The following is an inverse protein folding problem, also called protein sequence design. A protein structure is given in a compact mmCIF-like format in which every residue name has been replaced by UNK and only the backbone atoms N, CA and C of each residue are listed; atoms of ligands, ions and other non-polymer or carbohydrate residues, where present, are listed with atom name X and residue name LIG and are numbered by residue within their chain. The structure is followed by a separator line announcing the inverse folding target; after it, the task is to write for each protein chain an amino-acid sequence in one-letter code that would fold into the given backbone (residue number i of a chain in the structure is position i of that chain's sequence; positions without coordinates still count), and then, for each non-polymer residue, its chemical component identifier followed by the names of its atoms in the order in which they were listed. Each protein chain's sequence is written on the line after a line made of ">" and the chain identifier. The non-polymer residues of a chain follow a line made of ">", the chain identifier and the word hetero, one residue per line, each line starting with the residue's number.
data_IF_931004561371
#
_entry.id   IF_931004561371
#
_cell.length_a   1.000
_cell.length_b   1.000
_cell.length_c   1.000
_cell.angle_alpha   90.00
_cell.angle_beta   90.00
_cell.angle_gamma   90.00
#
_symmetry.space_group_name_H-M   'P 1'
#
loop_
_entity.id
_entity.type
_entity.pdbx_description
1 polymer ?
#
# COMPACT_ATOMS: atom_id res chain seq x y z
N UNK A 1 -120.48 19.46 21.47
CA UNK A 1 -118.82 20.01 21.42
C UNK A 1 -117.43 19.22 21.31
N UNK A 2 -117.83 18.84 22.72
CA UNK A 2 -116.35 17.90 23.02
C UNK A 2 -115.30 16.84 22.15
N UNK A 3 -117.04 16.52 21.13
CA UNK A 3 -116.52 15.17 20.40
C UNK A 3 -115.59 15.96 18.70
N UNK A 4 -115.78 17.15 18.87
CA UNK A 4 -115.57 17.56 17.44
C UNK A 4 -114.14 18.13 17.64
N UNK A 5 -114.00 18.76 18.73
CA UNK A 5 -112.75 19.35 19.03
C UNK A 5 -111.85 18.30 19.51
N UNK A 6 -112.27 17.25 19.72
CA UNK A 6 -111.24 16.02 20.04
C UNK A 6 -110.94 15.51 18.19
N UNK A 7 -111.77 15.58 17.36
CA UNK A 7 -111.32 15.11 16.36
C UNK A 7 -110.62 16.30 15.13
N UNK A 8 -110.72 17.29 15.55
CA UNK A 8 -109.87 18.52 15.45
C UNK A 8 -108.33 18.00 15.97
N UNK A 9 -108.38 17.96 17.00
CA UNK A 9 -106.93 17.44 17.86
C UNK A 9 -105.82 16.48 17.06
N UNK A 10 -106.85 15.24 17.17
CA UNK A 10 -106.32 13.99 16.31
C UNK A 10 -105.83 14.54 15.01
N UNK A 11 -106.60 15.49 14.35
CA UNK A 11 -106.09 16.10 12.79
C UNK A 11 -104.98 16.56 13.05
N UNK A 12 -104.63 17.53 13.65
CA UNK A 12 -103.58 17.98 13.83
C UNK A 12 -102.07 17.52 14.40
N UNK A 13 -102.67 16.97 15.25
CA UNK A 13 -101.44 15.50 15.36
C UNK A 13 -101.33 14.71 14.22
N UNK A 14 -101.68 13.73 13.33
CA UNK A 14 -101.45 13.54 12.37
C UNK A 14 -100.63 14.37 11.06
N UNK A 15 -101.17 15.55 11.45
CA UNK A 15 -100.58 16.41 10.48
C UNK A 15 -99.16 16.67 10.83
N UNK A 16 -98.69 17.06 11.86
CA UNK A 16 -97.64 17.21 12.72
C UNK A 16 -96.81 15.71 12.20
N UNK A 17 -97.59 14.88 12.80
CA UNK A 17 -96.95 13.50 12.50
C UNK A 17 -96.23 13.47 10.94
N UNK A 18 -96.92 13.65 10.00
CA UNK A 18 -96.88 13.18 8.74
C UNK A 18 -95.67 14.04 8.34
N UNK A 19 -95.90 15.63 8.70
CA UNK A 19 -94.59 16.46 8.39
C UNK A 19 -93.28 15.84 8.78
N UNK A 20 -92.99 15.84 10.28
CA UNK A 20 -92.08 15.00 10.93
C UNK A 20 -91.82 13.92 10.46
N UNK A 21 -92.14 13.29 9.38
CA UNK A 21 -91.98 11.84 8.95
C UNK A 21 -91.51 12.10 7.61
N UNK A 22 -92.07 13.31 6.81
CA UNK A 22 -91.30 13.63 5.46
C UNK A 22 -90.42 14.33 6.02
N UNK A 23 -90.12 14.91 6.40
CA UNK A 23 -89.13 15.91 7.63
C UNK A 23 -87.58 14.81 7.41
N UNK A 24 -87.83 13.61 8.05
CA UNK A 24 -87.12 12.50 8.02
C UNK A 24 -86.70 12.10 7.05
N UNK A 25 -87.68 12.22 6.42
CA UNK A 25 -87.88 11.09 4.96
C UNK A 25 -86.57 11.76 3.74
N UNK A 26 -86.70 13.10 3.90
CA UNK A 26 -85.59 14.35 3.43
C UNK A 26 -84.48 14.40 3.54
N UNK A 27 -84.22 14.17 5.41
CA UNK A 27 -82.95 14.03 6.01
C UNK A 27 -82.10 12.37 5.68
N UNK A 28 -83.05 11.90 6.24
CA UNK A 28 -82.30 10.33 5.39
C UNK A 28 -82.15 10.65 3.86
N UNK A 29 -82.45 10.72 2.99
CA UNK A 29 -82.18 10.95 1.38
C UNK A 29 -80.89 11.95 1.45
N UNK A 30 -80.62 12.56 1.92
CA UNK A 30 -79.52 13.88 2.26
C UNK A 30 -78.23 13.27 2.75
N UNK A 31 -78.62 12.41 3.70
CA UNK A 31 -77.90 11.54 4.63
C UNK A 31 -77.29 10.06 3.77
N UNK A 32 -78.30 9.45 2.69
CA UNK A 32 -77.69 8.56 1.84
C UNK A 32 -76.74 9.31 0.64
N UNK A 33 -77.32 10.26 0.11
CA UNK A 33 -76.68 11.08 -1.17
C UNK A 33 -75.18 11.19 -0.36
N UNK A 34 -75.03 12.29 1.31
CA UNK A 34 -73.44 12.24 1.41
C UNK A 34 -72.74 11.05 1.61
N UNK A 35 -73.51 9.83 2.11
CA UNK A 35 -72.69 8.81 1.99
C UNK A 35 -72.10 8.35 0.76
N UNK A 36 -73.29 8.42 -0.36
CA UNK A 36 -72.48 7.75 -1.78
C UNK A 36 -71.61 8.73 -2.13
N UNK A 37 -71.53 9.76 -2.12
CA UNK A 37 -70.40 11.17 -1.95
C UNK A 37 -69.30 10.22 -1.81
N UNK A 38 -69.39 9.85 -0.48
CA UNK A 38 -68.09 9.53 0.27
C UNK A 38 -67.54 8.31 -0.16
N UNK A 39 -68.18 6.59 -0.69
CA UNK A 39 -68.15 6.16 -0.71
C UNK A 39 -67.34 5.83 -2.11
N UNK A 40 -68.16 7.15 -3.58
CA UNK A 40 -67.10 7.84 -4.15
C UNK A 40 -65.97 8.56 -4.32
N UNK A 41 -65.95 8.97 -3.55
CA UNK A 41 -64.38 9.59 -3.08
C UNK A 41 -63.49 8.56 -2.73
N UNK A 42 -63.70 7.60 -1.81
CA UNK A 42 -63.14 6.67 -0.93
C UNK A 42 -62.67 5.88 -2.62
N UNK A 43 -63.18 5.27 -3.07
CA UNK A 43 -63.12 4.53 -4.40
C UNK A 43 -61.85 5.10 -5.16
N UNK A 44 -62.26 6.07 -5.42
CA UNK A 44 -61.14 7.09 -6.25
C UNK A 44 -60.26 7.07 -5.49
N UNK A 45 -59.68 7.12 -4.29
CA UNK A 45 -58.29 7.06 -3.09
C UNK A 45 -58.12 6.01 -3.12
N UNK A 46 -58.76 5.18 -3.50
CA UNK A 46 -58.06 3.78 -3.57
C UNK A 46 -57.18 2.99 -5.20
N UNK A 47 -58.21 3.36 -6.18
CA UNK A 47 -57.45 3.81 -7.27
C UNK A 47 -56.08 3.87 -7.02
N UNK A 48 -56.31 5.46 -6.72
CA UNK A 48 -54.60 6.31 -6.48
C UNK A 48 -53.75 5.48 -5.68
N UNK A 49 -54.40 4.84 -4.81
CA UNK A 49 -52.58 4.09 -3.81
C UNK A 49 -52.94 2.61 -4.75
N UNK A 50 -53.68 2.18 -5.60
CA UNK A 50 -52.68 0.84 -6.05
C UNK A 50 -52.20 1.47 -7.48
N UNK A 51 -52.29 2.05 -7.95
CA UNK A 51 -51.82 2.83 -8.85
C UNK A 51 -50.23 3.64 -8.39
N UNK A 52 -50.32 4.41 -6.99
CA UNK A 52 -48.77 4.00 -6.47
C UNK A 52 -48.04 2.84 -5.73
N UNK A 53 -48.48 2.30 -5.28
CA UNK A 53 -47.99 0.75 -5.13
C UNK A 53 -47.51 0.48 -6.14
N UNK A 54 -48.23 -0.01 -7.22
CA UNK A 54 -47.79 -0.34 -8.51
C UNK A 54 -46.06 0.57 -9.14
N UNK A 55 -46.17 1.82 -8.99
CA UNK A 55 -45.13 2.63 -9.18
C UNK A 55 -44.21 2.32 -8.43
N UNK A 56 -44.45 2.14 -7.11
CA UNK A 56 -43.08 1.77 -6.09
C UNK A 56 -42.46 0.44 -6.33
N UNK A 57 -43.79 -1.05 -6.90
CA UNK A 57 -42.84 -1.77 -7.20
C UNK A 57 -42.14 -2.12 -8.64
N UNK A 58 -42.65 -1.12 -9.51
CA UNK A 58 -41.60 -0.88 -10.03
C UNK A 58 -40.54 -0.36 -9.99
N UNK A 59 -40.22 0.56 -9.22
CA UNK A 59 -39.48 1.26 -8.62
C UNK A 59 -38.39 0.20 -7.99
N UNK A 60 -38.86 -0.75 -6.65
CA UNK A 60 -38.12 -1.55 -6.28
C UNK A 60 -37.44 -2.39 -7.31
N UNK A 61 -38.02 -3.25 -8.30
CA UNK A 61 -37.71 -3.98 -8.81
C UNK A 61 -36.65 -3.55 -10.14
N UNK A 62 -36.46 -2.21 -10.11
CA UNK A 62 -35.26 -1.61 -10.75
C UNK A 62 -33.70 -1.30 -9.81
N UNK A 63 -34.47 -1.01 -8.69
CA UNK A 63 -33.51 -1.16 -7.74
C UNK A 63 -32.78 -2.47 -7.32
N UNK A 64 -33.74 -3.48 -7.38
CA UNK A 64 -32.90 -4.44 -7.37
C UNK A 64 -31.60 -5.12 -8.49
N UNK A 65 -32.27 -4.83 -9.75
CA UNK A 65 -32.26 -4.89 -11.22
C UNK A 65 -30.65 -4.68 -10.91
N UNK A 66 -30.07 -3.22 -10.44
CA UNK A 66 -29.05 -2.31 -10.60
C UNK A 66 -28.56 -2.87 -8.78
N UNK A 67 -28.58 -3.43 -7.84
CA UNK A 67 -27.84 -4.05 -7.17
C UNK A 67 -27.26 -4.86 -7.42
N UNK A 68 -27.78 -6.06 -8.21
CA UNK A 68 -27.66 -6.97 -8.58
C UNK A 68 -26.24 -6.77 -9.58
N UNK A 69 -26.35 -6.15 -10.92
CA UNK A 69 -25.18 -5.47 -11.35
C UNK A 69 -24.05 -4.84 -10.55
N UNK A 70 -24.20 -3.85 -9.67
CA UNK A 70 -23.18 -3.69 -8.59
C UNK A 70 -22.37 -4.56 -8.32
N UNK A 71 -22.94 -5.73 -7.74
CA UNK A 71 -22.26 -6.85 -7.33
C UNK A 71 -21.44 -7.62 -8.19
N UNK A 72 -21.83 -7.61 -9.37
CA UNK A 72 -21.85 -8.31 -10.35
C UNK A 72 -20.07 -7.55 -10.90
N UNK A 73 -20.76 -6.31 -11.08
CA UNK A 73 -18.92 -5.24 -10.86
C UNK A 73 -18.28 -5.81 -10.31
N UNK A 74 -18.39 -5.37 -8.57
CA UNK A 74 -17.77 -5.70 -7.66
C UNK A 74 -16.70 -6.72 -7.91
N UNK A 75 -17.42 -8.15 -8.12
CA UNK A 75 -16.55 -9.40 -8.09
C UNK A 75 -16.11 -9.63 -9.29
N UNK A 76 -15.81 -9.05 -10.20
CA UNK A 76 -15.11 -8.51 -11.40
C UNK A 76 -14.19 -7.59 -11.12
N UNK A 77 -14.37 -6.62 -10.21
CA UNK A 77 -12.95 -5.59 -9.86
C UNK A 77 -12.07 -6.13 -8.85
N UNK A 78 -12.67 -7.27 -7.69
CA UNK A 78 -11.97 -7.82 -6.61
C UNK A 78 -11.23 -9.39 -7.72
N UNK A 79 -11.37 -9.49 -8.45
CA UNK A 79 -10.80 -10.23 -9.64
C UNK A 79 -9.68 -9.92 -10.07
N UNK A 80 -9.99 -8.38 -11.05
CA UNK A 80 -8.91 -7.89 -11.07
C UNK A 80 -7.81 -7.58 -10.38
N UNK A 81 -8.40 -6.77 -9.02
CA UNK A 81 -7.79 -6.89 -8.01
C UNK A 81 -6.34 -8.33 -7.25
N UNK A 82 -7.26 -8.79 -7.14
CA UNK A 82 -6.37 -10.42 -7.35
C UNK A 82 -5.30 -10.49 -8.18
N UNK A 83 -5.79 -10.25 -9.53
CA UNK A 83 -4.66 -10.81 -10.55
C UNK A 83 -3.46 -9.77 -10.36
N UNK A 84 -4.11 -8.62 -9.88
CA UNK A 84 -2.49 -7.10 -10.26
C UNK A 84 -1.69 -7.00 -9.18
N UNK A 85 -2.48 -7.75 -7.44
CA UNK A 85 -1.23 -8.20 -6.28
C UNK A 85 -0.90 -9.05 -7.10
N UNK A 86 -1.17 -10.32 -7.46
CA UNK A 86 -0.48 -11.28 -7.82
C UNK A 86 0.76 -11.22 -9.02
N UNK A 87 0.97 -9.96 -9.53
CA UNK A 87 1.70 -9.68 -10.51
C UNK A 87 2.78 -8.29 -9.75
N UNK A 88 2.39 -7.90 -9.01
CA UNK A 88 3.20 -6.90 -8.11
C UNK A 88 3.92 -7.88 -7.16
N UNK A 89 3.56 -9.06 -6.76
CA UNK A 89 4.45 -9.87 -5.99
C UNK A 89 5.74 -10.76 -6.73
N UNK A 90 5.19 -10.94 -7.83
CA UNK A 90 6.16 -11.40 -8.77
C UNK A 90 6.87 -11.18 -9.44
N UNK A 91 6.48 -9.84 -9.72
CA UNK A 91 7.57 -8.28 -10.20
C UNK A 91 8.71 -8.00 -8.81
N UNK A 92 7.85 -8.03 -7.94
CA UNK A 92 8.68 -7.86 -6.71
C UNK A 92 10.14 -8.86 -6.00
N UNK A 93 9.51 -9.98 -6.31
CA UNK A 93 10.92 -11.27 -6.39
C UNK A 93 11.97 -11.00 -7.49
N UNK A 94 11.20 -11.10 -9.04
CA UNK A 94 12.44 -10.58 -9.80
C UNK A 94 12.91 -9.65 -9.79
N UNK A 95 12.39 -8.61 -8.79
CA UNK A 95 13.65 -7.52 -8.90
C UNK A 95 14.52 -7.45 -8.07
N UNK A 96 13.57 -8.44 -6.73
CA UNK A 96 14.98 -8.94 -5.66
C UNK A 96 15.64 -10.05 -6.09
N UNK A 97 15.61 -10.78 -7.00
CA UNK A 97 16.61 -11.74 -7.92
C UNK A 97 17.70 -10.72 -8.14
N UNK A 98 17.10 -10.23 -9.29
CA UNK A 98 18.23 -9.16 -9.89
C UNK A 98 19.17 -8.14 -9.00
N UNK A 99 18.05 -7.85 -8.17
CA UNK A 99 18.80 -6.97 -7.50
C UNK A 99 20.70 -7.80 -6.22
N UNK A 100 20.27 -9.17 -6.10
CA UNK A 100 21.00 -9.93 -5.51
C UNK A 100 22.07 -10.07 -6.57
N UNK A 101 22.26 -10.91 -7.71
CA UNK A 101 22.25 -11.13 -8.90
C UNK A 101 23.34 -9.80 -9.15
N UNK A 102 23.15 -8.48 -9.16
CA UNK A 102 23.84 -7.58 -9.36
C UNK A 102 24.62 -7.52 -8.32
N UNK A 103 24.66 -7.51 -6.95
CA UNK A 103 25.37 -7.26 -6.14
C UNK A 103 26.28 -8.33 -5.83
N UNK A 104 26.11 -9.28 -5.88
CA UNK A 104 27.18 -10.63 -6.38
C UNK A 104 28.26 -10.08 -7.57
N UNK A 105 27.76 -9.82 -8.81
CA UNK A 105 28.60 -9.65 -9.38
C UNK A 105 29.43 -8.17 -9.55
N UNK A 106 29.01 -7.17 -8.52
CA UNK A 106 30.31 -6.30 -8.36
C UNK A 106 31.69 -7.16 -7.16
N UNK A 107 30.51 -8.20 -5.98
CA UNK A 107 31.48 -8.23 -5.40
C UNK A 107 32.99 -9.18 -5.77
N UNK A 108 31.95 -9.88 -7.20
CA UNK A 108 33.34 -10.85 -7.77
C UNK A 108 34.20 -9.97 -8.55
N UNK A 109 34.15 -9.21 -9.61
CA UNK A 109 34.38 -8.25 -9.76
C UNK A 109 35.78 -7.77 -8.65
N UNK A 110 35.51 -7.40 -7.49
CA UNK A 110 36.42 -6.89 -6.83
C UNK A 110 37.02 -7.58 -6.05
N UNK A 111 36.55 -8.89 -5.47
CA UNK A 111 37.44 -9.87 -4.70
C UNK A 111 38.32 -10.44 -6.07
N UNK A 112 38.06 -10.47 -7.35
CA UNK A 112 38.90 -11.74 -8.09
C UNK A 112 40.35 -10.92 -8.63
N UNK A 113 39.97 -9.41 -8.91
CA UNK A 113 40.63 -8.67 -8.94
C UNK A 113 41.58 -8.07 -7.78
N UNK A 114 41.40 -8.27 -6.63
CA UNK A 114 41.91 -7.26 -5.24
C UNK A 114 43.48 -7.78 -5.39
N UNK A 115 43.91 -9.26 -5.44
CA UNK A 115 45.11 -9.39 -4.84
C UNK A 115 46.15 -8.63 -6.20
N UNK A 116 45.43 -9.15 -7.19
CA UNK A 116 46.67 -8.26 -8.60
C UNK A 116 46.44 -6.83 -8.60
N UNK A 117 45.60 -6.15 -8.75
CA UNK A 117 45.32 -4.52 -7.94
C UNK A 117 46.27 -3.99 -6.98
N UNK A 118 46.03 -4.46 -6.12
CA UNK A 118 46.61 -4.10 -4.67
C UNK A 118 48.66 -4.38 -4.66
N UNK A 119 48.84 -5.50 -5.36
CA UNK A 119 50.50 -5.68 -6.03
C UNK A 119 50.70 -4.69 -6.90
N UNK A 120 50.01 -4.87 -7.95
CA UNK A 120 50.58 -3.85 -8.85
C UNK A 120 50.73 -2.32 -8.56
N UNK A 121 49.44 -1.83 -8.11
CA UNK A 121 49.86 -0.40 -7.64
C UNK A 121 49.75 0.10 -6.55
N UNK A 122 49.78 -0.52 -5.43
CA UNK A 122 50.54 -0.47 -4.07
C UNK A 122 51.53 -1.05 -3.48
N UNK A 123 51.97 -1.94 -4.23
CA UNK A 123 53.02 -2.84 -3.81
C UNK A 123 52.56 -4.02 -2.73
N UNK A 124 51.38 -4.38 -2.21
CA UNK A 124 50.58 -4.63 -0.85
C UNK A 124 50.14 -5.80 -1.49
N UNK A 125 50.77 -7.41 -0.53
CA UNK A 125 50.45 -7.97 -1.49
C UNK A 125 49.85 -9.03 -0.30
N UNK A 126 48.51 -9.46 -0.11
CA UNK A 126 47.81 -10.11 0.58
C UNK A 126 47.87 -11.60 0.49
N UNK A 127 48.15 -12.16 1.53
CA UNK A 127 47.99 -13.96 1.79
C UNK A 127 47.18 -14.66 1.95
N UNK A 128 46.12 -14.21 2.36
CA UNK A 128 44.42 -14.55 2.52
C UNK A 128 43.87 -13.85 2.15
N UNK A 129 42.48 -14.20 1.12
CA UNK A 129 41.74 -13.06 0.53
C UNK A 129 39.84 -13.80 0.64
N UNK A 130 39.41 -13.37 2.20
CA UNK A 130 38.01 -14.22 2.15
C UNK A 130 36.67 -12.88 1.53
N UNK A 131 35.74 -13.81 0.84
CA UNK A 131 34.58 -13.24 0.53
C UNK A 131 33.42 -13.32 1.31
N UNK A 132 32.37 -12.86 1.96
CA UNK A 132 31.54 -13.18 2.40
C UNK A 132 31.66 -13.75 4.40
N UNK A 133 32.80 -12.63 4.78
CA UNK A 133 33.06 -13.03 5.92
C UNK A 133 32.20 -12.84 6.82
N UNK A 134 31.16 -14.02 7.47
CA UNK A 134 29.98 -13.78 8.41
C UNK A 134 30.37 -14.27 10.04
N UNK A 135 29.42 -13.62 10.27
CA UNK A 135 29.05 -14.33 12.09
C UNK A 135 27.54 -14.03 12.01
N UNK A 136 26.79 -15.02 12.27
CA UNK A 136 25.57 -15.16 12.00
C UNK A 136 24.83 -14.42 13.33
N UNK A 137 23.66 -13.75 12.91
CA UNK A 137 23.26 -12.69 13.61
C UNK A 137 24.07 -11.39 14.04
N UNK A 138 25.16 -11.39 14.02
CA UNK A 138 26.13 -10.12 14.56
C UNK A 138 26.32 -9.51 13.61
N UNK A 139 26.93 -9.73 12.11
CA UNK A 139 27.65 -8.85 10.90
C UNK A 139 28.34 -9.97 10.15
N UNK A 140 28.74 -9.10 8.88
CA UNK A 140 29.04 -9.23 7.66
C UNK A 140 29.92 -8.40 7.05
N UNK A 141 30.91 -8.81 6.43
CA UNK A 141 31.82 -7.77 5.75
C UNK A 141 32.11 -8.97 3.75
N UNK A 142 32.30 -7.99 3.24
CA UNK A 142 31.78 -8.28 1.55
C UNK A 142 33.26 -8.81 1.20
N UNK A 143 33.87 -8.58 1.28
CA UNK A 143 35.64 -8.87 1.08
C UNK A 143 37.02 -8.52 2.36
N UNK A 144 37.88 -9.78 2.93
CA UNK A 144 38.64 -9.23 3.87
C UNK A 144 40.21 -9.98 3.43
N UNK A 145 41.18 -8.86 3.17
CA UNK A 145 41.92 -9.15 2.88
C UNK A 145 43.17 -8.89 4.00
N UNK A 146 44.22 -10.07 4.17
CA UNK A 146 45.24 -10.31 5.35
C UNK A 146 46.69 -10.16 4.50
N UNK A 147 47.53 -8.83 4.95
CA UNK A 147 48.36 -9.12 4.58
C UNK A 147 49.59 -9.15 6.12
N UNK A 148 49.92 -10.20 6.08
CA UNK A 148 50.25 -10.54 8.04
C UNK A 148 49.84 -10.20 9.36
N UNK A 149 50.57 -8.63 9.39
CA UNK A 149 50.08 -7.99 10.43
C UNK A 149 48.90 -6.74 10.40
N UNK A 150 48.07 -6.56 9.05
CA UNK A 150 47.23 -6.18 8.43
C UNK A 150 46.31 -6.92 7.77
N UNK A 151 45.64 -6.13 8.17
CA UNK A 151 43.46 -6.81 7.22
C UNK A 151 43.30 -4.94 6.79
N UNK A 152 42.97 -5.42 5.90
CA UNK A 152 42.25 -4.66 4.48
C UNK A 152 40.71 -5.27 4.77
N UNK A 153 39.55 -4.22 5.20
CA UNK A 153 38.47 -4.37 4.90
C UNK A 153 37.55 -3.59 3.73
N UNK A 154 36.58 -4.36 2.91
CA UNK A 154 36.23 -3.89 1.72
C UNK A 154 34.48 -3.94 1.73
N UNK A 155 34.16 -2.77 1.78
CA UNK A 155 32.87 -2.97 1.68
C UNK A 155 32.58 -2.82 0.45
N UNK A 156 31.02 -3.56 -0.38
CA UNK A 156 30.91 -3.38 -2.11
C UNK A 156 29.92 -2.65 -2.01
N UNK A 157 29.35 -1.70 -3.16
CA UNK A 157 27.82 -1.31 -3.77
C UNK A 157 27.99 -1.32 -5.14
N UNK A 158 26.75 -1.56 -5.63
CA UNK A 158 26.93 -0.87 -7.19
C UNK A 158 26.85 0.07 -7.40
N UNK A 159 26.42 1.39 -6.70
CA UNK A 159 26.69 2.64 -6.80
C UNK A 159 27.21 3.32 -5.51
N UNK A 160 27.90 4.12 -5.13
CA UNK A 160 28.71 4.49 -4.21
C UNK A 160 27.92 6.00 -4.15
N UNK A 161 27.69 6.45 -2.42
CA UNK A 161 27.06 7.88 -2.48
C UNK A 161 27.81 8.07 -0.90
N UNK A 162 27.74 9.19 -0.42
CA UNK A 162 28.59 10.08 0.44
C UNK A 162 28.00 9.19 1.75
N UNK A 163 26.66 8.90 1.75
CA UNK A 163 26.22 8.54 3.18
C UNK A 163 26.52 6.97 3.89
N UNK A 164 26.86 6.23 2.87
CA UNK A 164 27.23 4.92 2.48
C UNK A 164 28.99 4.55 2.86
N UNK A 165 29.62 5.61 2.61
CA UNK A 165 31.01 5.90 3.12
C UNK A 165 31.32 6.19 4.61
N UNK A 166 30.20 7.50 5.21
CA UNK A 166 30.29 7.32 6.08
C UNK A 166 29.59 6.35 7.27
N UNK A 167 28.54 5.90 6.95
CA UNK A 167 27.94 4.49 8.00
C UNK A 167 29.22 3.73 7.84
N UNK A 168 30.09 3.09 6.67
CA UNK A 168 31.12 1.94 6.68
C UNK A 168 32.04 2.34 7.82
N UNK A 169 32.98 3.62 7.47
CA UNK A 169 33.94 4.34 8.20
C UNK A 169 33.79 4.67 9.46
N UNK A 170 32.50 5.00 10.30
CA UNK A 170 32.29 5.55 11.55
C UNK A 170 31.26 4.31 12.14
N UNK A 171 30.57 3.42 11.40
CA UNK A 171 29.90 2.57 12.21
C UNK A 171 29.85 0.84 12.26
N UNK A 172 30.13 0.55 11.07
CA UNK A 172 30.44 -0.86 10.66
C UNK A 172 32.22 -1.22 10.25
N UNK A 173 33.26 -0.28 10.52
CA UNK A 173 34.35 -0.68 10.19
C UNK A 173 34.80 -0.68 11.65
N UNK A 174 34.76 0.01 12.41
CA UNK A 174 34.91 0.19 13.82
C UNK A 174 34.78 -1.29 14.53
N UNK A 175 33.57 -1.57 14.60
CA UNK A 175 33.30 -2.79 15.08
C UNK A 175 33.79 -4.76 14.44
N UNK A 176 34.91 -4.17 13.18
CA UNK A 176 35.05 -5.69 12.97
C UNK A 176 35.51 -6.25 13.77
N UNK A 177 36.42 -5.41 14.67
CA UNK A 177 37.48 -6.57 16.22
C UNK A 177 36.73 -7.15 17.00
N UNK A 178 35.49 -6.39 16.76
CA UNK A 178 34.59 -6.48 18.39
C UNK A 178 33.65 -7.86 17.43
N UNK A 179 33.46 -8.32 16.39
CA UNK A 179 32.65 -9.28 15.58
C UNK A 179 33.76 -10.55 15.18
N UNK A 180 35.00 -10.17 14.54
CA UNK A 180 36.00 -11.08 14.61
C UNK A 180 37.29 -10.83 15.34
N UNK A 181 37.60 -11.09 16.62
CA UNK A 181 38.59 -11.30 17.91
C UNK A 181 39.70 -11.88 16.74
N UNK A 182 39.96 -12.72 16.31
CA UNK A 182 41.09 -13.12 15.92
C UNK A 182 41.68 -12.36 14.75
N UNK A 183 41.42 -11.40 14.49
CA UNK A 183 41.89 -10.03 13.46
C UNK A 183 42.41 -9.05 14.90
N UNK A 184 42.26 -8.97 16.15
CA UNK A 184 42.55 -7.93 16.93
C UNK A 184 43.86 -7.32 16.84
N UNK A 185 44.70 -8.23 17.05
CA UNK A 185 46.31 -7.77 17.30
C UNK A 185 46.43 -7.37 15.38
N UNK A 186 45.86 -7.31 14.73
CA UNK A 186 46.05 -6.88 13.64
C UNK A 186 45.81 -5.21 12.99
N UNK A 187 46.26 -4.35 12.17
CA UNK A 187 46.27 -2.78 11.77
C UNK A 187 45.03 -3.19 10.68
N UNK A 188 43.84 -2.54 11.25
CA UNK A 188 42.60 -2.50 9.76
C UNK A 188 42.92 -0.94 9.12
N UNK A 189 42.50 -1.42 7.61
CA UNK A 189 42.28 -0.65 7.04
C UNK A 189 40.92 -0.70 6.05
N UNK A 190 40.14 0.57 5.62
CA UNK A 190 39.01 0.21 4.80
C UNK A 190 39.48 0.68 3.70
N UNK A 191 38.43 -0.34 2.77
CA UNK A 191 38.19 -0.05 1.24
C UNK A 191 36.64 -0.11 1.37
N UNK A 192 36.79 0.95 0.12
CA UNK A 192 34.86 0.79 -0.76
C UNK A 192 34.95 0.72 -2.33
N UNK A 193 34.74 -0.29 -2.63
CA UNK A 193 34.28 -0.66 -3.95
C UNK A 193 32.69 -0.34 -4.50
N UNK A 194 32.62 0.23 -5.91
CA UNK A 194 31.26 -0.01 -6.10
C UNK A 194 31.65 0.19 -7.67
N UNK A 195 31.03 -0.01 -8.81
CA UNK A 195 30.50 -0.35 -10.37
C UNK A 195 30.83 1.48 -10.48
N UNK A 196 29.85 2.15 -9.95
CA UNK A 196 29.54 3.52 -10.09
C UNK A 196 29.94 4.41 -9.26
N UNK A 197 30.98 5.14 -9.11
CA UNK A 197 31.53 5.70 -8.54
C UNK A 197 31.74 7.32 -8.97
N UNK A 198 31.27 8.38 -8.21
CA UNK A 198 31.32 9.58 -8.92
C UNK A 198 32.43 10.50 -8.50
N UNK A 199 33.14 11.45 -8.93
CA UNK A 199 34.41 12.28 -8.63
C UNK A 199 34.31 12.47 -7.01
N UNK A 200 33.22 13.28 -6.99
CA UNK A 200 32.94 13.80 -5.65
C UNK A 200 32.94 12.92 -4.24
N UNK A 201 32.10 11.79 -4.33
CA UNK A 201 32.09 10.63 -3.70
C UNK A 201 33.32 9.80 -3.59
N UNK A 202 33.98 9.56 -4.94
CA UNK A 202 35.83 8.85 -4.84
C UNK A 202 36.70 9.90 -4.02
N UNK A 203 36.41 11.12 -4.06
CA UNK A 203 37.13 12.31 -3.28
C UNK A 203 36.97 12.43 -1.70
N UNK A 204 35.86 12.21 -1.48
CA UNK A 204 34.81 12.19 -0.12
C UNK A 204 35.26 10.91 0.80
N UNK A 205 35.41 9.79 0.12
CA UNK A 205 36.27 8.38 0.81
C UNK A 205 37.44 8.39 0.76
N UNK A 206 38.16 8.83 -0.47
CA UNK A 206 39.76 9.01 -0.09
C UNK A 206 39.91 9.93 1.31
N UNK A 207 39.15 10.74 1.21
CA UNK A 207 39.18 11.56 2.55
C UNK A 207 38.64 11.22 3.82
N UNK A 208 38.03 10.25 4.18
CA UNK A 208 38.08 9.48 4.81
C UNK A 208 38.91 8.43 4.79
N UNK A 209 40.04 8.35 4.50
CA UNK A 209 40.93 7.69 4.29
C UNK A 209 40.79 6.28 3.94
N UNK A 210 39.48 5.81 2.97
CA UNK A 210 39.09 4.10 2.55
C UNK A 210 39.93 4.31 1.02
N UNK A 211 40.60 3.38 0.65
CA UNK A 211 40.60 2.60 -0.43
C UNK A 211 39.32 2.85 -1.69
N UNK A 212 39.72 3.63 -2.93
CA UNK A 212 38.39 3.25 -3.47
C UNK A 212 38.36 2.74 -5.01
N UNK A 213 38.03 1.77 -5.11
CA UNK A 213 37.75 0.81 -5.77
C UNK A 213 36.63 0.89 -6.90
N UNK A 214 37.02 1.01 -8.08
CA UNK A 214 35.87 0.81 -9.35
C UNK A 214 36.20 0.19 -10.38
N UNK A 215 35.46 -0.11 -11.18
CA UNK A 215 35.35 -0.83 -12.81
C UNK A 215 36.09 -0.18 -13.33
N UNK A 216 37.32 -0.53 -14.11
CA UNK A 216 38.30 0.50 -15.37
C UNK A 216 37.50 0.20 -16.78
N UNK A 217 37.90 1.41 -17.95
CA UNK A 217 37.59 0.79 -19.10
C UNK A 217 37.19 -0.45 -19.79
N UNK A 218 38.36 -1.50 -19.03
CA UNK A 218 38.39 -2.87 -19.60
C UNK A 218 37.54 -3.66 -19.03
N UNK A 219 36.75 -3.43 -18.02
CA UNK A 219 36.17 -4.48 -17.54
C UNK A 219 36.88 -5.14 -16.05
N UNK A 220 37.43 -4.66 -15.76
CA UNK A 220 38.44 -4.62 -14.73
C UNK A 220 38.55 -3.97 -13.41
N UNK A 221 39.13 -4.32 -12.30
CA UNK A 221 38.61 -3.00 -11.38
C UNK A 221 40.34 -2.24 -10.94
N UNK A 222 39.63 -1.47 -10.45
CA UNK A 222 41.07 -0.08 -10.56
C UNK A 222 41.21 0.63 -9.05
N UNK A 223 42.09 1.29 -8.48
CA UNK A 223 42.14 2.08 -7.88
C UNK A 223 41.41 4.02 -7.89
N UNK A 224 40.81 4.60 -7.89
CA UNK A 224 40.54 6.03 -8.03
C UNK A 224 41.34 6.53 -6.98
N UNK A 225 41.78 6.48 -5.82
CA UNK A 225 43.12 6.66 -4.84
C UNK A 225 43.83 7.54 -5.57
N UNK A 226 44.64 8.57 -5.13
CA UNK A 226 45.87 9.13 -5.66
C UNK A 226 46.90 8.20 -5.51
N UNK A 227 48.33 8.39 -6.60
CA UNK A 227 48.87 7.55 -6.06
C UNK A 227 50.04 7.23 -5.02
N UNK A 228 49.96 8.54 -3.88
CA UNK A 228 49.84 8.59 -2.95
C UNK A 228 49.70 8.23 -2.12
N UNK A 229 48.44 8.15 -2.01
CA UNK A 229 47.47 8.04 -1.11
C UNK A 229 47.93 6.81 -0.09
N UNK A 230 47.74 7.27 1.26
CA UNK A 230 48.05 6.57 2.51
C UNK A 230 46.70 6.14 3.06
N UNK A 231 46.16 5.23 3.08
CA UNK A 231 45.27 4.80 3.85
C UNK A 231 45.34 4.80 5.50
N UNK A 232 44.26 5.71 5.89
CA UNK A 232 43.78 5.42 7.60
C UNK A 232 44.02 4.22 8.15
N UNK A 233 44.37 4.17 9.49
CA UNK A 233 44.00 3.50 10.27
C UNK A 233 42.97 3.00 10.99
N UNK A 234 42.02 1.78 11.07
CA UNK A 234 41.13 1.97 11.93
C UNK A 234 40.99 1.15 13.26
N UNK A 235 40.56 1.64 14.23
CA UNK A 235 41.19 0.87 15.34
C UNK A 235 39.55 1.29 16.49
#
# INVERSE_FOLDING_TARGET
>A
MKKQTEKEDRLDRIERGLEAFFQGMAELRESQKRTDEQLNRTDAQILELKESQKRTDEQLNRTDAQILELKEAQKMTDEQLRKTIKKLDEIGRQLGDLGLVQGETAEDLFYRNLRSLFKKERDLIFTDVKRNLKRKGVGEYDIVAVNGEAVLVVEVKNKLQKRMVDRFATNKLPKFKEIFPEYRGRRIFGGIGALVVKDDVSRYAEKAGLYVLTQSSEGGATLTNRKNFRAREFG
#
